data_IF_530437986103
#
_entry.id   IF_530437986103
#
_cell.length_a   1.000
_cell.length_b   1.000
_cell.length_c   1.000
_cell.angle_alpha   90.00
_cell.angle_beta   90.00
_cell.angle_gamma   90.00
#
_symmetry.space_group_name_H-M   'P 1'
#
loop_
_entity.id
_entity.type
_entity.pdbx_description
1 polymer ?
#
# COMPACT_ATOMS: atom_id res chain seq x y z
N UNK A 1 43.28 38.10 1.42
CA UNK A 1 43.73 38.52 0.60
C UNK A 1 43.85 37.69 -0.75
N UNK A 2 43.19 38.12 -1.78
CA UNK A 2 43.57 38.96 -2.27
C UNK A 2 44.36 38.01 -3.92
N UNK A 3 43.70 37.52 -4.88
CA UNK A 3 43.54 38.50 -6.16
C UNK A 3 45.13 37.99 -7.09
N UNK A 4 44.66 37.17 -8.27
CA UNK A 4 45.02 37.95 -9.52
C UNK A 4 46.88 37.79 -9.82
N UNK A 5 47.44 37.05 -11.08
CA UNK A 5 47.66 37.99 -12.52
C UNK A 5 47.73 37.15 -13.39
N UNK A 6 46.61 36.27 -14.18
CA UNK A 6 46.66 37.59 -15.48
C UNK A 6 47.63 37.01 -16.81
N UNK A 7 47.39 36.38 -17.48
CA UNK A 7 48.31 36.82 -19.22
C UNK A 7 49.71 36.40 -19.40
N UNK A 8 50.00 35.78 -20.16
CA UNK A 8 50.52 35.88 -21.67
C UNK A 8 50.75 34.24 -22.24
N UNK A 9 50.62 33.75 -23.88
CA UNK A 9 50.07 35.04 -24.74
C UNK A 9 51.18 34.65 -26.10
N UNK A 10 50.67 33.14 -27.05
CA UNK A 10 51.22 32.98 -28.37
C UNK A 10 52.51 32.69 -28.49
N UNK A 11 52.59 31.62 -29.22
CA UNK A 11 52.34 31.41 -31.10
C UNK A 11 52.89 30.58 -31.28
N UNK A 12 52.28 29.50 -32.41
CA UNK A 12 52.59 28.72 -33.55
C UNK A 12 51.98 27.56 -33.90
N UNK A 13 50.90 26.97 -34.61
CA UNK A 13 50.76 26.99 -36.10
C UNK A 13 51.20 25.92 -36.94
N UNK A 14 50.45 25.27 -37.88
CA UNK A 14 50.43 24.39 -38.57
C UNK A 14 50.40 23.00 -37.91
N UNK A 15 48.33 22.43 -38.51
CA UNK A 15 48.81 21.35 -39.77
C UNK A 15 47.44 20.70 -39.97
N UNK A 16 47.27 20.56 -41.39
CA UNK A 16 45.83 20.26 -42.30
C UNK A 16 44.17 19.89 -41.98
N UNK A 17 43.99 21.15 -42.53
CA UNK A 17 42.27 20.46 -43.23
C UNK A 17 42.34 19.54 -44.28
N UNK A 18 41.87 18.63 -43.83
CA UNK A 18 41.06 17.28 -44.12
C UNK A 18 39.61 17.48 -43.79
N UNK A 19 39.20 17.70 -45.14
CA UNK A 19 37.62 17.94 -45.50
C UNK A 19 37.60 16.22 -45.59
N UNK A 20 36.66 15.82 -44.61
CA UNK A 20 36.54 14.23 -45.29
C UNK A 20 35.03 14.58 -45.65
N UNK A 21 34.81 14.37 -46.59
CA UNK A 21 33.31 14.03 -47.32
C UNK A 21 33.04 12.59 -47.25
N UNK A 22 31.77 12.72 -46.01
CA UNK A 22 31.18 10.85 -45.81
C UNK A 22 30.74 11.14 -46.92
N UNK A 23 30.46 9.73 -47.29
CA UNK A 23 29.31 9.23 -48.62
C UNK A 23 28.29 9.11 -47.85
N UNK A 24 27.04 9.41 -47.93
CA UNK A 24 25.42 9.59 -47.72
C UNK A 24 25.15 8.12 -47.68
N UNK A 25 24.76 7.02 -47.09
CA UNK A 25 24.19 5.66 -47.31
C UNK A 25 22.45 6.63 -47.95
N UNK A 26 23.08 5.99 -49.51
CA UNK A 26 21.24 5.41 -49.63
C UNK A 26 20.49 4.61 -48.97
N UNK A 27 19.82 5.17 -48.05
CA UNK A 27 18.86 4.42 -47.57
C UNK A 27 17.44 4.37 -48.22
N UNK A 28 17.39 3.34 -48.92
CA UNK A 28 16.41 3.14 -49.87
C UNK A 28 15.02 3.18 -49.20
N UNK A 29 14.11 3.75 -49.15
CA UNK A 29 12.61 4.08 -48.56
C UNK A 29 11.56 2.60 -48.29
N UNK A 30 12.17 1.25 -47.36
CA UNK A 30 11.10 1.05 -47.56
C UNK A 30 10.03 1.41 -45.96
N UNK A 31 9.20 1.40 -46.81
CA UNK A 31 7.62 1.76 -46.05
C UNK A 31 7.35 0.97 -44.74
N UNK A 32 7.50 1.19 -43.60
CA UNK A 32 6.90 0.46 -42.34
C UNK A 32 5.58 -0.35 -42.66
N UNK A 33 5.73 -1.49 -42.19
CA UNK A 33 4.66 -2.26 -42.16
C UNK A 33 3.80 -1.84 -41.28
N UNK A 34 2.60 -1.21 -41.80
CA UNK A 34 1.33 -1.10 -41.64
C UNK A 34 0.33 -1.91 -41.24
N UNK A 35 0.24 -2.81 -40.08
CA UNK A 35 -0.24 -3.64 -39.47
C UNK A 35 -0.21 -3.24 -37.88
N UNK A 36 -1.15 -3.41 -36.93
CA UNK A 36 -1.38 -4.15 -36.00
C UNK A 36 -0.78 -3.98 -34.16
N UNK A 37 -0.20 -2.83 -34.13
CA UNK A 37 0.36 -2.60 -32.39
C UNK A 37 -0.39 -1.34 -31.71
N UNK A 38 -1.86 -1.46 -32.12
CA UNK A 38 -2.74 -0.54 -31.43
C UNK A 38 -3.61 -1.13 -30.56
N UNK A 39 -2.70 -2.19 -29.49
CA UNK A 39 -3.77 -2.08 -28.13
C UNK A 39 -3.91 -0.87 -27.79
N UNK A 40 -6.08 -0.64 -27.53
CA UNK A 40 -6.47 0.26 -27.14
C UNK A 40 -5.95 0.51 -25.99
N UNK A 41 -4.42 1.76 -25.35
CA UNK A 41 -4.95 2.44 -24.36
C UNK A 41 -5.93 2.76 -23.72
N UNK A 42 -6.83 1.94 -23.28
CA UNK A 42 -7.83 2.13 -22.27
C UNK A 42 -6.60 2.70 -21.34
N UNK A 43 -7.32 3.59 -20.75
CA UNK A 43 -6.86 4.46 -19.73
C UNK A 43 -7.25 3.40 -18.28
N UNK A 44 -6.52 2.22 -17.78
CA UNK A 44 -6.78 2.06 -16.47
C UNK A 44 -7.13 2.73 -15.71
N UNK A 45 -8.09 3.20 -15.37
CA UNK A 45 -9.09 4.28 -14.23
C UNK A 45 -8.35 3.14 -13.29
N UNK A 46 -7.66 3.54 -12.40
CA UNK A 46 -7.81 2.88 -11.34
C UNK A 46 -8.84 3.15 -10.48
N UNK A 47 -10.63 2.50 -10.48
CA UNK A 47 -11.51 2.61 -10.25
C UNK A 47 -11.25 2.08 -8.26
N UNK A 48 -11.36 2.80 -7.88
CA UNK A 48 -11.30 2.66 -6.36
C UNK A 48 -12.34 1.90 -6.26
N UNK A 49 -13.73 1.16 -6.97
CA UNK A 49 -14.65 0.62 -6.85
C UNK A 49 -14.45 -0.83 -6.89
N UNK A 50 -13.29 -1.10 -7.43
CA UNK A 50 -12.81 -2.51 -7.78
C UNK A 50 -11.33 -3.24 -6.74
N UNK A 51 -11.16 -2.83 -5.88
CA UNK A 51 -10.37 -3.32 -4.92
C UNK A 51 -11.72 -4.18 -4.17
N UNK A 52 -10.83 -5.31 -4.60
CA UNK A 52 -11.36 -6.61 -3.95
C UNK A 52 -11.10 -6.70 -2.45
N UNK A 53 -12.51 -6.41 -1.68
CA UNK A 53 -12.33 -6.19 -0.36
C UNK A 53 -11.94 -7.82 0.32
N UNK A 54 -10.62 -8.68 -0.22
CA UNK A 54 -10.50 -9.90 0.43
C UNK A 54 -8.88 -9.34 0.62
N UNK A 55 -8.80 -9.00 1.95
CA UNK A 55 -7.11 -9.37 2.25
C UNK A 55 -6.20 -10.17 1.68
N UNK A 56 -5.07 -10.15 0.94
CA UNK A 56 -4.08 -10.96 0.88
C UNK A 56 -4.11 -12.20 1.41
N UNK A 57 -3.92 -13.44 1.44
CA UNK A 57 -3.55 -14.64 1.70
C UNK A 57 -2.42 -14.29 2.90
N UNK A 58 -1.34 -14.14 2.49
CA UNK A 58 -0.04 -13.68 3.06
C UNK A 58 -0.03 -13.34 4.07
N UNK A 59 -1.45 -11.73 4.19
CA UNK A 59 -1.40 -11.00 5.29
C UNK A 59 -2.80 -11.64 6.34
N UNK A 60 -3.65 -12.09 5.81
CA UNK A 60 -4.29 -13.29 7.15
C UNK A 60 -3.65 -14.30 7.65
N UNK A 61 -2.43 -14.70 7.29
CA UNK A 61 -1.58 -15.52 8.13
C UNK A 61 -1.00 -14.88 9.49
N UNK A 62 -0.64 -13.72 8.93
CA UNK A 62 0.28 -12.74 9.39
C UNK A 62 -0.68 -12.36 10.68
N UNK A 63 -1.64 -12.16 10.16
CA UNK A 63 -2.60 -11.38 11.30
C UNK A 63 -2.82 -12.45 12.54
N UNK A 64 -3.23 -13.72 12.18
CA UNK A 64 -3.78 -14.85 12.50
C UNK A 64 -2.10 -15.20 13.96
N UNK A 65 -1.21 -14.85 13.55
CA UNK A 65 -0.08 -15.11 14.05
C UNK A 65 -0.28 -13.90 15.21
N UNK A 66 -0.31 -12.84 15.02
CA UNK A 66 -0.59 -11.61 15.92
C UNK A 66 -1.45 -11.78 16.82
N UNK A 67 -2.71 -12.24 16.50
CA UNK A 67 -3.78 -12.70 16.97
C UNK A 67 -4.07 -13.87 18.35
N UNK A 68 -2.88 -14.41 18.04
CA UNK A 68 -2.33 -15.52 18.72
C UNK A 68 -1.35 -15.30 19.92
N UNK A 69 -0.48 -13.92 19.61
CA UNK A 69 0.17 -13.49 20.68
C UNK A 69 -0.18 -12.37 21.38
N UNK A 70 -1.08 -11.99 20.87
CA UNK A 70 -1.88 -10.89 21.68
C UNK A 70 -3.27 -11.68 22.66
N UNK A 71 -3.83 -12.88 22.34
CA UNK A 71 -4.27 -14.39 23.12
C UNK A 71 -3.59 -14.33 24.14
N UNK A 72 -2.17 -15.22 23.88
CA UNK A 72 -1.11 -15.03 24.59
C UNK A 72 -1.18 -14.59 26.19
N UNK A 73 -0.72 -13.32 25.65
CA UNK A 73 0.22 -11.87 26.25
C UNK A 73 -1.17 -11.65 27.15
N UNK A 74 -2.72 -11.93 26.74
CA UNK A 74 -3.52 -11.74 27.28
C UNK A 74 -4.10 -12.54 28.83
N UNK A 75 -3.68 -13.81 28.11
CA UNK A 75 -4.05 -15.04 29.48
C UNK A 75 -2.63 -14.72 30.31
N UNK A 76 -1.57 -14.54 30.25
CA UNK A 76 -0.66 -13.96 30.50
C UNK A 76 -0.60 -13.25 31.58
N UNK A 77 -1.16 -12.20 31.51
CA UNK A 77 -1.31 -10.60 32.07
C UNK A 77 -2.53 -10.85 32.97
N UNK A 78 -3.49 -12.21 32.70
CA UNK A 78 -4.97 -12.76 33.38
C UNK A 78 -4.37 -12.97 34.44
N UNK A 79 -3.52 -14.33 34.22
CA UNK A 79 -2.98 -14.90 35.25
C UNK A 79 -2.19 -13.92 36.41
N UNK A 80 -1.68 -13.00 36.03
CA UNK A 80 -0.10 -12.37 36.83
C UNK A 80 -1.87 -11.44 38.26
N UNK A 81 -2.54 -10.47 36.85
CA UNK A 81 -3.76 -10.25 37.98
C UNK A 81 -4.35 -11.20 39.17
N UNK A 82 -4.68 -12.30 38.82
CA UNK A 82 -5.59 -13.45 39.27
C UNK A 82 -4.49 -13.81 41.25
N UNK A 83 -3.13 -13.27 40.94
CA UNK A 83 -2.05 -14.10 41.93
C UNK A 83 -2.05 -13.41 43.18
N UNK A 84 -2.37 -14.15 43.86
CA UNK A 84 -2.70 -13.30 45.19
C UNK A 84 -1.50 -12.82 46.52
N UNK A 85 -0.51 -13.19 45.53
CA UNK A 85 0.95 -12.89 45.83
C UNK A 85 1.90 -11.57 45.40
N UNK A 86 1.00 -11.09 44.51
CA UNK A 86 1.74 -10.28 43.80
C UNK A 86 1.66 -8.38 44.04
N UNK A 87 2.94 -7.85 43.98
CA UNK A 87 3.15 -6.47 44.49
C UNK A 87 1.94 -5.75 43.98
N UNK A 88 1.25 -4.62 44.61
CA UNK A 88 0.43 -3.36 44.39
C UNK A 88 1.04 -3.12 42.83
N UNK A 89 1.92 -2.36 42.87
CA UNK A 89 2.89 -2.29 41.42
C UNK A 89 2.26 -3.47 40.10
N UNK A 90 2.96 -4.38 40.34
CA UNK A 90 2.88 -5.52 39.50
C UNK A 90 2.00 -5.69 38.74
N UNK A 91 0.56 -5.74 39.67
CA UNK A 91 -0.95 -5.49 39.52
C UNK A 91 -1.53 -4.55 38.72
N UNK A 92 -1.31 -3.50 39.08
CA UNK A 92 -1.35 -1.95 38.60
C UNK A 92 -0.55 -2.37 37.31
N UNK A 93 0.63 -2.62 36.97
CA UNK A 93 1.39 -2.57 35.80
C UNK A 93 0.69 -3.44 34.91
N UNK A 94 -0.05 -4.64 34.98
CA UNK A 94 -0.56 -5.81 34.97
C UNK A 94 -2.01 -5.65 34.17
N UNK A 95 -2.57 -4.66 34.97
CA UNK A 95 -3.94 -4.73 34.91
C UNK A 95 -3.91 -3.28 33.62
N UNK A 96 -3.52 -2.13 34.01
CA UNK A 96 -3.23 -1.08 32.80
C UNK A 96 -2.75 -1.78 31.27
N UNK A 97 -1.50 -2.80 31.65
CA UNK A 97 -1.88 -3.52 29.57
C UNK A 97 -2.80 -5.08 29.60
N UNK A 98 -3.52 -5.24 30.72
CA UNK A 98 -4.38 -5.89 30.08
C UNK A 98 -5.85 -5.06 29.72
N UNK A 99 -5.99 -3.99 29.98
CA UNK A 99 -7.07 -2.69 29.68
C UNK A 99 -7.04 -2.39 28.55
N UNK A 100 -5.07 -1.92 27.96
CA UNK A 100 -4.94 -1.91 26.70
C UNK A 100 -5.28 -2.84 25.34
N UNK A 101 -5.19 -4.20 25.97
CA UNK A 101 -5.62 -5.36 24.94
C UNK A 101 -6.85 -5.59 24.49
N UNK A 102 -7.49 -5.12 25.45
CA UNK A 102 -9.31 -5.63 25.73
C UNK A 102 -10.12 -5.38 24.66
N UNK A 103 -10.14 -4.77 24.09
CA UNK A 103 -10.84 -3.73 23.13
C UNK A 103 -10.39 -4.55 21.92
N UNK A 104 -9.02 -4.80 21.91
CA UNK A 104 -8.54 -6.22 20.90
C UNK A 104 -8.85 -7.44 20.72
N UNK A 105 -8.96 -8.10 22.27
CA UNK A 105 -9.00 -9.13 22.17
C UNK A 105 -11.27 -9.28 22.23
N UNK A 106 -11.77 -8.40 22.51
CA UNK A 106 -13.03 -8.13 21.77
C UNK A 106 -13.16 -8.65 20.54
N UNK A 107 -12.94 -7.60 19.98
CA UNK A 107 -12.89 -8.10 18.68
C UNK A 107 -12.22 -9.34 17.55
N UNK A 108 -10.86 -9.98 18.40
CA UNK A 108 -10.78 -11.43 18.24
C UNK A 108 -11.77 -12.34 18.38
N UNK A 109 -12.46 -12.26 19.41
CA UNK A 109 -13.22 -13.12 20.17
C UNK A 109 -14.75 -13.26 19.30
N UNK A 110 -15.46 -11.75 18.52
CA UNK A 110 -16.30 -11.74 17.63
C UNK A 110 -16.03 -11.93 16.47
N UNK A 111 -14.68 -12.08 15.96
CA UNK A 111 -14.53 -12.49 14.31
C UNK A 111 -14.47 -14.00 14.68
N UNK A 112 -13.49 -14.54 16.09
CA UNK A 112 -13.74 -16.05 16.12
C UNK A 112 -15.13 -16.72 16.29
N UNK A 113 -16.17 -16.10 16.67
CA UNK A 113 -17.56 -16.27 16.80
C UNK A 113 -17.85 -16.46 15.57
N UNK A 114 -17.70 -15.50 14.88
CA UNK A 114 -18.19 -15.28 13.06
C UNK A 114 -18.19 -16.61 12.29
N UNK A 115 -16.25 -17.03 12.54
CA UNK A 115 -15.95 -18.26 12.16
C UNK A 115 -16.49 -19.43 12.45
N UNK A 116 -16.87 -19.08 13.35
CA UNK A 116 -17.58 -21.12 14.02
C UNK A 116 -19.11 -20.81 13.36
N UNK A 117 -20.19 -19.89 13.55
CA UNK A 117 -20.96 -19.58 12.90
C UNK A 117 -20.94 -19.44 11.19
N UNK A 118 -20.12 -18.96 10.46
CA UNK A 118 -19.39 -19.53 9.13
C UNK A 118 -19.46 -20.98 8.87
N UNK A 119 -18.85 -21.55 9.96
CA UNK A 119 -18.37 -23.19 10.09
C UNK A 119 -19.64 -24.01 9.69
N UNK A 120 -20.16 -23.80 10.71
CA UNK A 120 -21.73 -24.40 10.77
C UNK A 120 -22.66 -24.08 10.07
N UNK A 121 -23.00 -22.76 9.78
CA UNK A 121 -23.92 -22.23 8.37
C UNK A 121 -23.20 -23.59 7.10
N UNK A 122 -22.05 -23.73 6.64
CA UNK A 122 -21.44 -24.11 5.62
C UNK A 122 -21.60 -25.96 5.99
N UNK A 123 -21.77 -26.31 6.91
CA UNK A 123 -21.94 -27.51 7.53
C UNK A 123 -23.35 -27.78 7.32
N UNK A 124 -24.10 -27.00 7.89
CA UNK A 124 -25.40 -27.26 7.05
C UNK A 124 -25.79 -27.08 6.01
N UNK A 125 -25.21 -25.83 5.14
CA UNK A 125 -25.62 -26.01 3.72
C UNK A 125 -25.13 -27.49 2.77
N UNK A 126 -24.00 -27.99 3.47
CA UNK A 126 -23.12 -29.25 2.59
C UNK A 126 -23.75 -30.31 2.88
N UNK A 127 -24.48 -30.68 4.38
CA UNK A 127 -24.34 -31.97 5.37
C UNK A 127 -25.30 -32.45 5.19
N UNK A 128 -26.20 -31.80 4.88
CA UNK A 128 -28.43 -31.48 5.66
C UNK A 128 -28.41 -32.11 4.49
N UNK A 129 -29.29 -33.31 4.97
CA UNK A 129 -30.88 -34.09 4.05
C UNK A 129 -31.72 -32.89 4.22
N UNK A 130 -32.02 -32.13 4.37
CA UNK A 130 -33.13 -31.05 5.39
C UNK A 130 -33.19 -30.69 3.50
N UNK A 131 -35.17 -29.70 3.75
CA UNK A 131 -35.48 -29.75 2.64
C UNK A 131 -34.91 -28.43 1.94
N UNK A 132 -35.20 -28.14 0.80
CA UNK A 132 -34.35 -27.23 -0.01
C UNK A 132 -34.41 -26.03 0.36
N UNK A 133 -35.72 -25.43 0.97
CA UNK A 133 -36.25 -23.94 1.69
C UNK A 133 -34.85 -23.34 3.36
N UNK A 134 -34.81 -24.79 3.60
CA UNK A 134 -33.44 -24.77 4.72
C UNK A 134 -32.42 -24.49 4.41
N UNK A 135 -32.04 -24.71 2.98
CA UNK A 135 -30.69 -24.76 3.20
C UNK A 135 -30.76 -23.56 2.12
N UNK A 136 -31.55 -23.08 1.27
CA UNK A 136 -31.72 -21.48 1.08
C UNK A 136 -31.49 -20.52 2.06
N UNK A 137 -32.24 -20.63 2.90
CA UNK A 137 -32.16 -19.78 4.40
C UNK A 137 -31.00 -19.86 4.71
N UNK A 138 -30.44 -20.91 4.97
CA UNK A 138 -29.15 -21.10 5.21
C UNK A 138 -28.14 -20.82 4.64
N UNK A 139 -27.86 -20.48 3.11
CA UNK A 139 -26.99 -19.89 2.23
C UNK A 139 -27.37 -18.51 2.30
N UNK A 140 -27.85 -18.04 2.79
CA UNK A 140 -27.73 -16.54 3.04
C UNK A 140 -27.70 -16.00 4.05
N UNK A 141 -28.27 -15.98 5.22
CA UNK A 141 -27.31 -16.44 6.45
C UNK A 141 -25.73 -16.32 6.40
N UNK A 142 -25.29 -17.65 5.49
CA UNK A 142 -23.70 -17.52 4.90
C UNK A 142 -23.16 -16.46 4.43
N UNK A 143 -24.09 -15.71 3.48
CA UNK A 143 -23.58 -14.58 2.45
C UNK A 143 -23.29 -13.59 3.55
N UNK A 144 -24.17 -13.42 4.41
CA UNK A 144 -24.38 -12.56 5.55
C UNK A 144 -23.33 -12.68 6.92
N UNK A 145 -22.97 -13.50 7.05
CA UNK A 145 -22.16 -13.82 8.00
C UNK A 145 -20.40 -13.95 7.32
N UNK A 146 -20.18 -14.31 6.14
CA UNK A 146 -18.89 -13.97 5.28
C UNK A 146 -18.90 -12.50 5.07
N UNK A 147 -19.63 -11.60 4.73
CA UNK A 147 -19.64 -10.12 4.44
C UNK A 147 -19.14 -9.88 5.75
N UNK A 148 -19.88 -9.72 6.92
CA UNK A 148 -19.67 -9.74 8.03
C UNK A 148 -18.25 -9.70 8.85
N UNK A 149 -17.25 -11.12 8.62
CA UNK A 149 -16.43 -11.72 9.03
C UNK A 149 -15.67 -10.61 8.39
N UNK A 150 -15.50 -10.12 6.99
CA UNK A 150 -14.63 -9.70 6.15
C UNK A 150 -14.66 -8.15 6.76
N UNK A 151 -15.27 -8.00 7.22
CA UNK A 151 -15.68 -6.14 8.01
C UNK A 151 -15.41 -6.12 8.83
N UNK A 152 -14.94 -7.39 10.41
CA UNK A 152 -14.44 -7.59 11.19
C UNK A 152 -12.84 -7.89 11.01
N UNK A 153 -12.13 -8.60 9.68
CA UNK A 153 -11.14 -8.59 9.50
C UNK A 153 -10.41 -7.53 9.43
N UNK A 154 -11.62 -6.64 8.65
CA UNK A 154 -10.71 -4.89 7.91
C UNK A 154 -10.35 -4.49 9.54
N UNK A 155 -11.12 -4.59 10.04
CA UNK A 155 -11.31 -3.62 11.82
C UNK A 155 -10.50 -3.85 12.62
N UNK A 156 -10.23 -5.24 12.47
CA UNK A 156 -9.12 -5.94 13.50
C UNK A 156 -7.62 -5.49 12.26
N UNK A 157 -7.24 -5.39 11.51
CA UNK A 157 -6.44 -5.61 10.89
C UNK A 157 -5.87 -3.97 10.62
N UNK A 158 -6.61 -2.50 10.89
CA UNK A 158 -6.81 -1.55 11.24
C UNK A 158 -6.47 -1.22 12.70
N UNK A 159 -6.55 -2.01 13.70
CA UNK A 159 -6.63 -1.69 15.01
C UNK A 159 -4.70 -2.24 15.44
N UNK A 160 -4.86 -3.90 14.81
CA UNK A 160 -3.29 -4.26 15.10
C UNK A 160 -2.08 -3.32 14.03
N UNK A 161 -2.72 -2.79 12.83
CA UNK A 161 -1.25 -1.67 12.71
C UNK A 161 -0.86 -0.75 13.88
N UNK A 162 0.22 -1.07 13.99
CA UNK A 162 0.77 -0.13 15.28
C UNK A 162 0.75 1.62 14.68
N UNK A 163 0.15 2.35 15.48
CA UNK A 163 0.01 3.39 15.09
C UNK A 163 1.73 4.30 14.73
N UNK A 164 1.89 4.96 13.92
CA UNK A 164 2.98 5.59 13.00
C UNK A 164 3.19 7.43 13.75
N UNK A 165 3.96 7.40 14.68
CA UNK A 165 3.66 8.96 14.88
C UNK A 165 3.92 9.86 13.07
N UNK A 166 4.38 9.03 12.41
CA UNK A 166 4.41 9.85 10.67
C UNK A 166 2.85 10.02 10.22
N UNK A 167 2.42 8.82 10.43
CA UNK A 167 0.60 8.91 10.17
C UNK A 167 -0.22 10.24 10.44
N UNK A 168 0.36 11.19 11.45
CA UNK A 168 -0.34 12.06 12.05
C UNK A 168 0.36 13.25 11.75
N UNK A 169 1.02 13.17 10.93
CA UNK A 169 1.87 14.87 10.18
C UNK A 169 1.59 15.00 8.93
N UNK A 170 1.26 16.01 8.59
CA UNK A 170 1.38 16.38 6.65
C UNK A 170 2.33 15.71 6.12
N UNK A 171 2.39 15.55 5.01
CA UNK A 171 4.11 14.74 3.93
C UNK A 171 3.67 16.15 2.95
N UNK A 172 5.13 16.54 2.62
CA UNK A 172 5.50 17.14 1.54
C UNK A 172 5.59 15.76 0.66
N UNK A 173 5.25 16.10 -0.75
CA UNK A 173 5.23 15.41 -2.22
C UNK A 173 6.08 16.15 -3.04
N UNK A 174 7.56 15.86 -3.02
CA UNK A 174 8.31 17.20 -4.02
C UNK A 174 8.97 16.23 -5.06
N UNK A 175 8.00 16.07 -6.45
CA UNK A 175 8.17 15.32 -7.38
C UNK A 175 8.92 16.25 -8.53
N UNK A 176 10.58 15.70 -8.89
CA UNK A 176 11.56 15.96 -9.97
C UNK A 176 11.83 14.99 -10.84
N UNK A 177 11.93 16.09 -11.99
CA UNK A 177 12.30 14.98 -13.57
C UNK A 177 13.76 14.91 -13.40
N UNK A 178 13.90 13.78 -13.93
CA UNK A 178 14.84 13.19 -13.35
C UNK A 178 15.72 12.98 -14.89
N UNK A 179 16.71 12.29 -15.67
CA UNK A 179 16.95 12.39 -16.79
C UNK A 179 16.08 11.78 -17.97
N UNK A 180 16.27 12.46 -18.85
CA UNK A 180 15.32 12.25 -20.22
C UNK A 180 13.91 13.87 -20.68
N UNK A 181 14.40 14.77 -20.59
CA UNK A 181 14.05 15.73 -20.48
C UNK A 181 12.43 16.28 -20.63
N UNK A 182 11.71 15.77 -21.69
CA UNK A 182 10.48 15.92 -22.34
C UNK A 182 9.45 14.74 -21.51
N UNK A 183 10.20 13.59 -21.54
CA UNK A 183 9.40 12.89 -21.49
C UNK A 183 9.37 12.36 -20.25
N UNK A 184 10.81 12.63 -19.10
CA UNK A 184 10.75 12.70 -17.77
C UNK A 184 9.71 13.39 -16.91
N UNK A 185 9.39 14.79 -17.25
CA UNK A 185 8.46 15.59 -17.37
C UNK A 185 7.21 15.29 -17.47
N UNK A 186 6.87 14.42 -18.37
CA UNK A 186 5.57 13.48 -18.85
C UNK A 186 5.05 12.41 -17.35
N UNK A 187 6.38 11.86 -17.26
CA UNK A 187 6.43 10.73 -16.57
C UNK A 187 5.77 11.58 -14.76
N UNK A 188 6.56 12.17 -14.50
CA UNK A 188 6.57 12.93 -13.61
C UNK A 188 4.91 13.75 -13.16
N UNK A 189 4.39 14.23 -13.79
CA UNK A 189 2.86 14.60 -14.12
C UNK A 189 2.29 13.02 -13.71
N UNK A 190 2.36 11.80 -14.33
CA UNK A 190 1.31 10.91 -14.25
C UNK A 190 1.90 10.47 -13.05
N UNK A 191 2.77 10.46 -12.24
CA UNK A 191 2.83 10.09 -10.78
C UNK A 191 2.24 11.04 -9.82
N UNK A 192 2.60 12.33 -10.49
CA UNK A 192 1.54 13.43 -9.71
C UNK A 192 -0.13 13.38 -9.45
N UNK A 193 -0.46 12.68 -10.83
CA UNK A 193 -1.90 12.15 -11.13
C UNK A 193 -2.23 10.98 -10.21
N UNK A 194 -1.35 10.13 -10.17
CA UNK A 194 -1.84 8.50 -9.92
C UNK A 194 -1.80 9.34 -8.09
N UNK A 195 -0.77 9.69 -7.74
CA UNK A 195 -0.52 9.77 -6.26
C UNK A 195 -1.87 10.58 -5.59
N UNK A 196 -3.31 10.67 -6.09
CA UNK A 196 -4.35 11.25 -6.02
C UNK A 196 -4.84 12.25 -5.37
N UNK A 197 -3.59 13.20 -4.79
CA UNK A 197 -3.40 14.59 -4.06
C UNK A 197 -4.32 15.17 -4.99
N UNK A 198 -5.14 15.93 -4.96
CA UNK A 198 -6.11 16.62 -5.04
C UNK A 198 -5.74 18.45 -4.79
N UNK A 199 -4.25 18.31 -4.83
CA UNK A 199 -3.37 19.81 -3.94
C UNK A 199 -3.49 20.76 -5.47
N UNK A 200 -3.91 21.99 -5.85
CA UNK A 200 -3.31 22.75 -6.83
C UNK A 200 -2.00 22.85 -6.77
N UNK A 201 -1.37 22.39 -8.04
CA UNK A 201 -0.03 22.57 -8.12
C UNK A 201 0.41 23.97 -8.38
N UNK A 202 1.58 24.43 -7.63
CA UNK A 202 2.27 25.80 -7.74
C UNK A 202 3.42 25.22 -8.52
N UNK A 203 4.17 25.70 -9.77
CA UNK A 203 5.11 25.40 -10.52
C UNK A 203 5.83 26.85 -10.06
N UNK A 204 6.73 27.08 -9.31
CA UNK A 204 7.99 27.85 -9.05
C UNK A 204 9.43 27.65 -9.88
N UNK A 205 9.49 28.18 -10.81
CA UNK A 205 11.20 28.30 -11.41
C UNK A 205 11.56 27.19 -11.61
N UNK A 206 10.68 25.72 -12.55
CA UNK A 206 10.91 24.47 -13.33
C UNK A 206 10.72 23.11 -12.15
N UNK A 207 10.15 23.94 -10.38
CA UNK A 207 10.21 23.03 -10.05
C UNK A 207 8.76 22.68 -9.17
N UNK A 208 8.16 21.76 -9.69
CA UNK A 208 6.41 21.18 -8.89
C UNK A 208 7.06 21.57 -7.10
N UNK A 209 6.15 22.37 -6.49
CA UNK A 209 6.42 21.93 -4.78
C UNK A 209 5.07 22.43 -4.62
N UNK A 210 4.15 20.98 -3.97
CA UNK A 210 3.05 20.92 -3.33
C UNK A 210 3.21 21.52 -2.26
N UNK A 211 2.35 22.49 -1.37
CA UNK A 211 2.34 22.88 0.40
C UNK A 211 0.87 22.23 0.34
N UNK A 212 1.03 21.44 1.21
CA UNK A 212 -0.61 21.06 1.35
C UNK A 212 -1.05 22.02 2.64
#
# INVERSE_FOLDING_TARGET
>A
MQQQIRRCGAVAFAALRRVRHFPHPTVAAAAPPTAAWRRPCTPRLYSTADMSHQLPANLVQIMEQRMRLIEQKSAYLQEQINQPAASPEEYSRANKEFHKLESTIELIKELRSKQKEIEGLTSLVTNSVEEKDMREMAAEELLEAVEEEKRLQHELFRTLLPKDEADERDCILEVRAGTGGEEASLFAMDIFKMSGMRSIPKIMGGNLILLT
#
